data_IF_158541896270
#
_entry.id   IF_158541896270
#
_cell.length_a   1.000
_cell.length_b   1.000
_cell.length_c   1.000
_cell.angle_alpha   90.00
_cell.angle_beta   90.00
_cell.angle_gamma   90.00
#
_symmetry.space_group_name_H-M   'P 1'
#
loop_
_entity.id
_entity.type
_entity.pdbx_description
1 polymer ?
#
# COMPACT_ATOMS: atom_id res chain seq x y z
N UNK A 1 -19.17 7.61 -21.81
CA UNK A 1 -17.68 7.14 -20.64
C UNK A 1 -17.87 5.94 -19.96
N UNK A 2 -16.97 5.02 -20.66
CA UNK A 2 -17.21 3.38 -19.74
C UNK A 2 -17.10 3.90 -18.48
N UNK A 3 -17.91 3.55 -17.11
CA UNK A 3 -18.03 3.73 -16.22
C UNK A 3 -16.06 2.38 -15.81
N UNK A 4 -15.23 3.15 -15.86
CA UNK A 4 -14.25 2.69 -15.44
C UNK A 4 -13.71 1.44 -14.96
N UNK A 5 -13.34 -0.14 -15.31
CA UNK A 5 -13.45 -1.04 -14.56
C UNK A 5 -12.69 -1.11 -13.47
N UNK A 6 -12.03 0.04 -13.15
CA UNK A 6 -11.38 0.63 -11.61
C UNK A 6 -12.57 0.87 -10.47
N UNK A 7 -14.09 1.34 -10.91
CA UNK A 7 -15.00 1.80 -10.08
C UNK A 7 -15.73 0.19 -9.20
N UNK A 8 -15.36 -1.02 -9.84
CA UNK A 8 -16.29 -1.99 -9.81
C UNK A 8 -15.66 -2.32 -8.55
N UNK A 9 -16.74 -3.57 -7.72
CA UNK A 9 -15.38 -3.82 -6.81
C UNK A 9 -14.49 -4.82 -6.99
N UNK A 10 -13.53 -4.99 -6.13
CA UNK A 10 -12.53 -6.25 -6.26
C UNK A 10 -13.27 -7.24 -5.98
N UNK A 11 -14.38 -7.70 -5.43
CA UNK A 11 -15.18 -9.13 -4.97
C UNK A 11 -15.31 -9.68 -6.59
N UNK A 12 -15.99 -8.19 -7.54
CA UNK A 12 -15.79 -8.48 -9.09
C UNK A 12 -15.13 -8.52 -10.20
N UNK A 13 -14.17 -8.28 -9.91
CA UNK A 13 -12.87 -8.21 -10.45
C UNK A 13 -12.06 -9.47 -10.58
N UNK A 14 -11.47 -9.83 -11.90
CA UNK A 14 -10.40 -11.47 -12.08
C UNK A 14 -9.19 -10.30 -11.81
N UNK A 15 -7.99 -11.76 -11.35
CA UNK A 15 -6.92 -11.36 -11.11
C UNK A 15 -6.25 -10.82 -12.18
N UNK A 16 -6.77 -10.45 -13.16
CA UNK A 16 -5.79 -10.00 -14.77
C UNK A 16 -6.57 -8.48 -14.48
N UNK A 17 -7.96 -8.44 -14.10
CA UNK A 17 -8.15 -6.85 -14.26
C UNK A 17 -7.69 -6.08 -12.94
N UNK A 18 -7.43 -7.30 -11.86
CA UNK A 18 -6.43 -6.14 -10.64
C UNK A 18 -5.54 -6.14 -11.29
N UNK A 19 -4.04 -6.36 -12.24
CA UNK A 19 -3.46 -6.50 -12.37
C UNK A 19 -2.90 -5.47 -13.81
N UNK A 20 -4.48 -5.25 -14.18
CA UNK A 20 -4.35 -4.18 -15.12
C UNK A 20 -4.22 -3.08 -14.95
N UNK A 21 -4.65 -2.71 -14.01
CA UNK A 21 -5.30 -1.99 -13.11
C UNK A 21 -4.41 -1.36 -12.22
N UNK A 22 -3.27 -2.45 -11.60
CA UNK A 22 -1.71 -2.02 -11.06
C UNK A 22 -0.95 -1.51 -11.98
N UNK A 23 -1.37 -2.28 -13.13
CA UNK A 23 0.10 -1.52 -14.15
C UNK A 23 -0.29 -0.21 -14.82
N UNK A 24 -1.92 0.38 -14.48
CA UNK A 24 -1.99 1.87 -15.22
C UNK A 24 -2.53 1.27 -16.54
N UNK A 25 -2.80 0.32 -16.57
CA UNK A 25 -3.54 -0.03 -17.67
C UNK A 25 -5.07 0.06 -18.67
N UNK A 26 -5.73 0.22 -16.86
CA UNK A 26 -6.94 0.20 -16.72
C UNK A 26 -7.94 1.11 -15.66
N UNK A 27 -8.43 2.13 -15.82
CA UNK A 27 -8.79 2.77 -14.53
C UNK A 27 -7.74 4.11 -14.03
N UNK A 28 -8.49 5.29 -13.28
CA UNK A 28 -7.74 5.49 -12.38
C UNK A 28 -7.51 5.10 -11.27
N UNK A 29 -6.23 5.47 -10.77
CA UNK A 29 -5.76 5.03 -9.14
C UNK A 29 -5.03 5.76 -8.53
N UNK A 30 -4.72 5.69 -7.08
CA UNK A 30 -3.49 6.44 -6.37
C UNK A 30 -2.94 5.34 -5.71
N UNK A 31 -1.39 5.87 -5.75
CA UNK A 31 -0.94 4.90 -5.11
C UNK A 31 -0.22 5.67 -4.09
N UNK A 32 0.14 5.00 -3.06
CA UNK A 32 0.82 5.28 -1.82
C UNK A 32 1.65 4.50 -1.21
N UNK A 33 2.45 4.47 -0.41
CA UNK A 33 3.50 3.76 0.36
C UNK A 33 3.64 4.58 1.85
N UNK A 34 3.92 4.08 2.49
CA UNK A 34 4.64 4.37 3.64
C UNK A 34 5.87 5.22 3.80
N UNK A 35 6.40 5.68 4.38
CA UNK A 35 7.24 6.54 4.61
C UNK A 35 9.06 5.92 4.61
N UNK A 36 8.70 4.55 5.16
CA UNK A 36 9.78 3.79 5.20
C UNK A 36 10.32 2.95 3.57
N UNK A 37 12.28 3.22 3.91
CA UNK A 37 12.79 3.24 2.36
C UNK A 37 12.31 1.78 1.55
N UNK A 38 12.43 0.98 2.72
CA UNK A 38 11.99 -0.40 1.91
C UNK A 38 10.54 -0.72 1.20
N UNK A 39 10.07 0.26 2.00
CA UNK A 39 7.92 0.15 1.03
C UNK A 39 8.54 0.86 0.01
N UNK A 40 8.78 2.35 0.00
CA UNK A 40 9.06 3.13 -1.39
C UNK A 40 9.72 2.43 -2.63
N UNK A 41 11.07 2.01 -1.98
CA UNK A 41 11.67 1.05 -3.04
C UNK A 41 10.77 -0.25 -3.41
N UNK A 42 10.30 -1.25 -2.64
CA UNK A 42 9.46 -2.51 -3.54
C UNK A 42 8.14 -1.55 -3.97
N UNK A 43 7.68 -0.74 -3.77
CA UNK A 43 6.64 0.09 -4.59
C UNK A 43 7.18 0.66 -5.92
N UNK A 44 8.10 1.32 -5.72
CA UNK A 44 8.09 1.94 -7.27
C UNK A 44 8.96 0.98 -8.68
N UNK A 45 9.80 -0.60 -7.52
CA UNK A 45 10.08 -1.77 -8.35
C UNK A 45 8.77 -2.35 -9.46
N UNK A 46 7.81 -2.20 -8.30
CA UNK A 46 6.59 -3.28 -8.38
C UNK A 46 6.03 -2.78 -9.54
N UNK A 47 5.58 -1.13 -9.50
CA UNK A 47 4.80 -0.15 -10.40
C UNK A 47 5.93 0.66 -11.45
N UNK A 48 7.17 -0.31 -11.40
CA UNK A 48 7.79 0.60 -12.26
C UNK A 48 7.90 0.60 -13.93
N UNK A 49 6.95 -0.42 -14.52
CA UNK A 49 6.11 -0.53 -15.78
C UNK A 49 4.71 0.65 -15.77
N UNK A 50 4.31 0.83 -14.92
CA UNK A 50 3.17 2.10 -14.45
C UNK A 50 3.91 3.62 -14.90
N UNK A 51 4.67 3.22 -13.56
CA UNK A 51 5.58 5.11 -13.64
C UNK A 51 6.17 5.03 -14.60
N UNK A 52 6.85 4.14 -15.43
CA UNK A 52 7.57 4.77 -16.55
C UNK A 52 6.44 4.79 -18.07
N UNK A 53 5.16 4.37 -17.82
CA UNK A 53 4.25 4.36 -18.76
C UNK A 53 3.53 5.94 -18.85
N UNK A 54 3.72 6.95 -17.52
CA UNK A 54 2.70 7.76 -17.00
C UNK A 54 3.46 9.39 -17.06
N UNK A 55 4.53 9.46 -17.88
CA UNK A 55 5.20 10.77 -18.20
C UNK A 55 4.72 11.85 -16.96
N UNK A 56 5.33 11.46 -15.08
CA UNK A 56 5.17 11.53 -14.29
C UNK A 56 3.94 12.45 -13.49
N UNK A 57 2.40 11.95 -14.41
CA UNK A 57 1.20 11.92 -13.54
C UNK A 57 1.14 11.29 -12.37
N UNK A 58 1.53 9.81 -12.94
CA UNK A 58 1.55 8.52 -11.37
C UNK A 58 2.63 9.57 -10.19
N UNK A 59 2.39 10.29 -9.39
CA UNK A 59 3.42 10.17 -7.93
C UNK A 59 2.55 9.40 -6.70
N UNK A 60 3.64 8.96 -5.99
CA UNK A 60 3.32 8.16 -4.88
C UNK A 60 3.54 8.89 -3.62
N UNK A 61 2.47 9.09 -3.18
CA UNK A 61 1.97 9.69 -1.84
C UNK A 61 3.31 9.09 -0.76
N UNK A 62 3.56 9.93 -0.13
CA UNK A 62 4.28 8.96 1.04
C UNK A 62 3.37 9.30 2.37
N UNK A 63 3.19 8.57 2.82
CA UNK A 63 2.29 8.23 4.47
C UNK A 63 2.96 7.97 5.57
N UNK A 64 3.30 8.99 6.66
CA UNK A 64 3.35 8.12 8.24
C UNK A 64 2.67 7.71 8.42
N UNK A 65 0.99 7.84 8.04
CA UNK A 65 0.12 6.63 8.76
C UNK A 65 0.33 5.07 8.10
N UNK A 66 1.16 5.27 7.38
CA UNK A 66 1.19 3.67 6.94
C UNK A 66 2.87 2.95 6.86
N UNK A 67 3.24 3.67 8.34
CA UNK A 67 4.32 3.15 8.73
C UNK A 67 4.30 2.08 9.83
N UNK A 68 5.39 1.01 9.39
CA UNK A 68 5.18 -0.22 10.24
C UNK A 68 4.74 -0.16 11.85
N UNK A 69 4.39 -0.74 12.42
CA UNK A 69 3.77 -0.83 13.78
C UNK A 69 4.80 -1.10 14.75
N UNK A 70 5.96 -2.07 14.42
CA UNK A 70 6.96 -2.44 15.36
C UNK A 70 7.79 -1.24 15.73
N UNK A 71 8.43 -1.45 17.47
CA UNK A 71 9.32 -0.22 17.97
C UNK A 71 10.62 -0.15 17.51
N UNK A 72 11.21 -1.23 16.62
CA UNK A 72 12.80 -1.78 16.20
C UNK A 72 13.01 -0.36 15.17
N UNK A 73 14.35 0.14 15.61
CA UNK A 73 15.06 0.90 15.36
C UNK A 73 15.21 1.19 13.28
N UNK A 74 14.73 -0.38 12.69
CA UNK A 74 14.36 -0.14 11.19
C UNK A 74 13.30 0.39 10.61
N UNK A 75 12.31 0.52 11.60
CA UNK A 75 10.80 0.77 11.13
C UNK A 75 10.69 2.79 11.56
N UNK A 76 11.63 3.55 11.72
CA UNK A 76 11.89 4.59 11.65
C UNK A 76 12.71 4.61 10.19
N UNK A 77 12.42 6.23 9.71
CA UNK A 77 12.57 6.94 8.74
C UNK A 77 13.63 7.72 9.02
N UNK A 78 14.76 7.28 8.15
CA UNK A 78 15.62 8.66 8.21
C UNK A 78 15.17 10.18 7.72
N UNK A 79 14.23 10.23 6.91
CA UNK A 79 14.37 10.76 6.29
C UNK A 79 13.10 11.88 7.27
N UNK A 80 13.43 13.35 7.60
CA UNK A 80 12.51 14.19 8.01
C UNK A 80 11.12 14.26 7.70
N UNK A 81 10.13 14.84 8.01
CA UNK A 81 9.10 15.18 7.46
C UNK A 81 8.95 16.18 6.36
N UNK A 82 8.23 15.60 5.75
CA UNK A 82 7.80 17.06 4.38
C UNK A 82 9.10 16.75 3.35
N UNK A 83 10.58 16.57 3.44
CA UNK A 83 11.50 16.29 2.96
C UNK A 83 11.33 14.98 1.80
N UNK A 84 12.22 14.83 1.05
CA UNK A 84 12.23 14.06 -0.49
C UNK A 84 12.87 13.13 0.69
N UNK A 85 12.96 11.55 0.26
CA UNK A 85 14.19 10.30 0.51
C UNK A 85 15.35 10.72 -0.46
N UNK A 86 16.29 10.59 0.02
CA UNK A 86 17.42 9.88 -0.58
C UNK A 86 17.27 8.51 -1.67
N UNK A 87 17.77 7.96 -2.42
CA UNK A 87 17.66 6.93 -3.29
C UNK A 87 18.42 6.12 -1.95
N UNK A 88 18.73 4.71 -1.73
CA UNK A 88 19.74 3.93 -0.75
C UNK A 88 20.67 4.01 -1.74
N UNK A 89 21.76 4.10 -1.55
CA UNK A 89 23.38 3.91 -2.15
C UNK A 89 23.53 2.58 -2.80
N UNK A 90 23.02 1.48 -2.12
CA UNK A 90 22.96 0.16 -2.98
C UNK A 90 22.00 -0.17 -3.95
N UNK A 91 21.09 0.72 -4.09
CA UNK A 91 20.25 0.89 -5.51
C UNK A 91 20.64 1.91 -6.31
N UNK A 92 20.83 2.74 -6.15
CA UNK A 92 21.78 3.55 -6.61
C UNK A 92 23.05 3.16 -7.72
N UNK A 93 23.65 2.52 -6.84
CA UNK A 93 25.05 1.19 -7.32
C UNK A 93 24.57 0.28 -8.29
N UNK A 94 23.21 0.18 -8.10
CA UNK A 94 22.33 -0.96 -9.41
C UNK A 94 22.69 -0.84 -10.84
N UNK A 95 23.36 -1.33 -11.49
CA UNK A 95 23.79 -1.55 -13.02
C UNK A 95 22.22 -1.69 -13.38
N UNK A 96 21.90 -0.57 -14.88
CA UNK A 96 20.57 -0.59 -15.02
C UNK A 96 19.53 0.31 -14.72
N UNK A 97 19.68 -0.37 -13.16
CA UNK A 97 18.07 -0.16 -11.81
C UNK A 97 18.48 1.12 -11.21
N UNK A 98 19.64 1.57 -11.10
CA UNK A 98 20.17 2.80 -10.22
C UNK A 98 19.28 3.88 -10.39
N UNK A 99 20.06 4.21 -12.11
CA UNK A 99 19.50 5.45 -13.08
C UNK A 99 17.78 5.55 -12.68
N UNK A 100 16.94 4.59 -13.06
CA UNK A 100 15.79 4.80 -12.85
C UNK A 100 15.26 4.52 -11.33
N UNK A 101 15.64 4.55 -10.81
CA UNK A 101 14.92 4.62 -9.05
C UNK A 101 15.59 5.79 -9.03
N UNK A 102 17.02 6.52 -9.00
CA UNK A 102 17.39 8.15 -8.99
C UNK A 102 16.35 8.72 -9.34
N UNK A 103 15.88 8.49 -10.67
CA UNK A 103 14.99 8.96 -11.23
C UNK A 103 13.68 9.03 -10.32
N UNK A 104 12.82 8.15 -10.80
CA UNK A 104 11.68 8.03 -9.61
C UNK A 104 11.73 8.80 -8.16
N UNK A 105 12.99 8.98 -7.35
CA UNK A 105 12.90 8.84 -6.16
C UNK A 105 13.48 10.93 -6.72
N UNK A 106 13.41 11.13 -7.54
CA UNK A 106 13.41 12.61 -7.65
C UNK A 106 11.96 13.72 -7.91
N UNK A 107 11.90 12.24 -9.12
CA UNK A 107 10.24 13.00 -9.25
C UNK A 107 9.10 12.18 -9.38
N UNK A 108 8.82 11.34 -8.71
CA UNK A 108 7.85 10.48 -8.56
C UNK A 108 7.05 10.34 -7.25
N UNK A 109 7.82 11.44 -6.27
CA UNK A 109 7.57 11.10 -4.74
C UNK A 109 6.27 12.46 -4.55
N UNK A 110 5.60 12.05 -3.76
CA UNK A 110 4.66 13.51 -3.01
C UNK A 110 4.62 13.39 -1.43
N UNK A 111 5.54 14.26 -0.76
CA UNK A 111 5.71 14.20 1.17
C UNK A 111 4.72 15.12 1.72
N UNK A 112 3.37 15.24 0.68
CA UNK A 112 2.35 16.28 1.81
C UNK A 112 1.89 14.96 2.86
N UNK A 113 2.20 13.81 2.81
CA UNK A 113 1.50 13.03 3.68
C UNK A 113 2.54 12.62 4.73
N UNK A 114 3.46 13.23 4.52
CA UNK A 114 5.04 12.40 5.04
C UNK A 114 4.97 13.72 6.46
N UNK A 115 4.45 13.37 7.65
CA UNK A 115 4.19 14.14 8.88
C UNK A 115 5.67 13.50 10.08
N UNK A 116 6.82 13.45 9.38
CA UNK A 116 8.15 12.08 10.17
C UNK A 116 7.17 11.13 10.95
N UNK A 117 8.20 10.66 11.78
CA UNK A 117 7.90 9.14 12.62
C UNK A 117 6.94 9.38 13.47
N UNK A 118 6.53 7.84 13.71
CA UNK A 118 5.73 7.55 14.30
C UNK A 118 6.21 8.03 16.20
N UNK A 119 5.53 8.20 17.14
CA UNK A 119 6.16 8.52 18.32
C UNK A 119 5.80 7.44 18.83
N UNK A 120 6.46 7.00 20.26
CA UNK A 120 6.12 6.21 20.98
C UNK A 120 5.39 6.28 21.69
N UNK A 121 4.09 6.79 21.96
CA UNK A 121 2.78 6.96 22.53
C UNK A 121 1.52 6.33 21.22
N UNK A 122 1.64 6.55 19.86
CA UNK A 122 1.30 7.04 18.89
C UNK A 122 0.42 6.01 18.59
N UNK A 123 -0.77 5.19 18.91
CA UNK A 123 -1.48 3.50 18.83
C UNK A 123 -1.81 3.66 17.31
N UNK A 124 -1.48 2.02 17.24
CA UNK A 124 -1.82 2.20 15.57
C UNK A 124 -2.65 1.93 15.14
N UNK A 125 -3.46 1.89 15.63
CA UNK A 125 -5.55 1.87 15.18
C UNK A 125 -5.44 3.86 14.73
N UNK A 126 -5.02 4.78 15.52
CA UNK A 126 -5.04 5.95 15.51
C UNK A 126 -4.61 6.67 14.10
N UNK A 127 -3.02 5.89 13.16
CA UNK A 127 -3.00 6.01 12.16
C UNK A 127 -3.44 4.91 11.04
N UNK A 128 -4.35 4.60 11.37
CA UNK A 128 -5.27 3.50 10.51
C UNK A 128 -6.85 4.33 10.26
N UNK A 129 -7.07 5.22 11.13
CA UNK A 129 -7.69 6.36 11.53
C UNK A 129 -7.37 7.00 10.46
N UNK A 130 -6.08 8.04 10.51
CA UNK A 130 -5.90 8.97 9.77
C UNK A 130 -5.74 8.57 8.13
N UNK A 131 -5.47 7.09 7.38
CA UNK A 131 -5.50 6.64 6.72
C UNK A 131 -6.56 6.56 5.71
N UNK A 132 -7.69 5.79 6.59
CA UNK A 132 -8.99 5.58 6.63
C UNK A 132 -9.86 6.97 5.73
N UNK A 133 -9.55 7.86 7.18
CA UNK A 133 -10.30 9.22 7.15
C UNK A 133 -9.75 9.82 5.54
N UNK A 134 -8.62 10.24 5.63
CA UNK A 134 -7.94 10.29 4.03
C UNK A 134 -8.32 9.71 2.90
N UNK A 135 -8.73 8.29 3.00
CA UNK A 135 -9.35 7.63 1.95
C UNK A 135 -10.73 8.19 1.78
N UNK A 136 -11.57 8.57 2.52
CA UNK A 136 -12.87 9.19 2.20
C UNK A 136 -13.04 10.13 2.74
N UNK A 137 -11.88 11.34 2.37
CA UNK A 137 -12.09 12.71 2.17
C UNK A 137 -12.52 13.40 1.37
N UNK A 138 -13.37 12.63 0.39
CA UNK A 138 -13.54 13.20 -0.54
C UNK A 138 -12.80 14.60 -1.66
N UNK A 139 -11.81 14.67 -0.82
CA UNK A 139 -11.18 14.91 -2.60
C UNK A 139 -10.34 13.90 -3.09
N UNK A 140 -10.86 12.95 -3.25
CA UNK A 140 -10.87 11.74 -3.95
C UNK A 140 -11.64 10.98 -4.91
N UNK A 141 -13.38 11.78 -5.02
CA UNK A 141 -14.48 11.29 -5.55
C UNK A 141 -14.10 10.94 -7.16
N UNK A 142 -13.38 11.05 -8.04
CA UNK A 142 -12.79 10.48 -8.83
C UNK A 142 -11.86 9.35 -8.89
N UNK A 143 -11.51 8.84 -7.91
CA UNK A 143 -10.47 7.18 -7.34
C UNK A 143 -11.21 6.39 -6.99
N UNK A 144 -11.91 5.45 -7.39
CA UNK A 144 -12.08 4.27 -6.38
C UNK A 144 -11.10 3.44 -5.99
N UNK A 145 -10.21 3.64 -6.73
CA UNK A 145 -8.75 2.12 -6.39
C UNK A 145 -7.21 3.14 -5.72
N UNK A 146 -7.04 2.97 -4.74
CA UNK A 146 -5.72 2.56 -4.09
C UNK A 146 -4.93 1.36 -4.06
N UNK A 147 -3.42 1.97 -4.53
CA UNK A 147 -2.53 0.85 -4.52
C UNK A 147 -1.71 1.43 -3.35
N UNK A 148 -1.40 0.16 -2.37
CA UNK A 148 -0.94 0.56 -1.11
C UNK A 148 0.47 -0.80 -1.02
N UNK A 149 1.88 0.26 -1.17
CA UNK A 149 2.89 0.25 -0.59
C UNK A 149 3.06 0.14 0.94
N UNK A 150 2.88 -1.17 1.67
CA UNK A 150 2.77 -1.08 3.28
C UNK A 150 3.75 -1.91 3.90
N UNK A 151 3.76 -2.68 4.90
CA UNK A 151 4.37 -3.59 6.08
C UNK A 151 3.54 -4.29 6.52
N UNK A 152 3.64 -5.73 6.55
CA UNK A 152 2.73 -6.93 6.99
C UNK A 152 2.25 -6.90 8.41
N UNK A 153 3.00 -5.89 9.22
CA UNK A 153 2.23 -6.09 10.83
C UNK A 153 1.31 -5.17 10.70
N UNK A 154 1.71 -3.52 9.91
CA UNK A 154 0.69 -2.89 9.36
C UNK A 154 -0.72 -3.45 8.89
N UNK A 155 -0.47 -4.00 8.02
CA UNK A 155 -1.58 -4.62 7.14
C UNK A 155 -2.63 -5.61 8.17
N UNK A 156 -2.01 -6.73 8.78
CA UNK A 156 -2.52 -7.66 9.43
C UNK A 156 -3.23 -6.93 10.89
N UNK A 157 -2.79 -5.93 11.11
CA UNK A 157 -3.41 -5.16 12.48
C UNK A 157 -4.64 -4.07 11.36
N UNK A 158 -4.46 -4.01 10.36
CA UNK A 158 -5.93 -3.37 9.60
C UNK A 158 -6.61 -4.04 9.23
N UNK A 159 -6.20 -5.48 8.82
CA UNK A 159 -7.46 -6.56 8.87
C UNK A 159 -8.11 -6.92 9.92
N UNK A 160 -7.40 -6.93 11.09
CA UNK A 160 -7.93 -7.21 12.36
C UNK A 160 -8.61 -5.81 12.81
N UNK A 161 -8.44 -4.65 12.74
CA UNK A 161 -9.41 -3.26 12.92
C UNK A 161 -10.74 -3.16 11.72
N UNK A 162 -10.45 -3.47 10.46
CA UNK A 162 -11.82 -3.46 9.73
C UNK A 162 -12.22 -5.06 8.91
N UNK A 163 -12.05 -5.52 9.29
CA UNK A 163 -13.05 -6.97 9.24
C UNK A 163 -13.87 -7.14 10.49
N UNK A 164 -15.00 -7.68 10.22
CA UNK A 164 -16.16 -8.12 11.42
C UNK A 164 -15.28 -8.89 12.38
N UNK A 165 -15.74 -8.76 13.99
CA UNK A 165 -15.19 -9.41 14.84
C UNK A 165 -15.19 -10.61 14.93
N UNK A 166 -16.49 -10.86 14.51
CA UNK A 166 -16.84 -12.87 14.76
C UNK A 166 -16.44 -13.24 13.18
N UNK A 167 -16.05 -12.77 12.38
CA UNK A 167 -15.40 -13.46 10.87
C UNK A 167 -13.82 -14.00 11.28
N UNK A 168 -13.70 -15.10 11.47
CA UNK A 168 -12.27 -15.89 11.15
C UNK A 168 -12.11 -15.43 9.72
N UNK A 169 -10.78 -14.93 9.60
CA UNK A 169 -9.89 -14.58 8.18
C UNK A 169 -8.59 -14.71 8.67
N UNK A 170 -7.59 -15.44 7.65
CA UNK A 170 -6.44 -15.78 7.28
C UNK A 170 -5.77 -14.39 7.98
N UNK A 171 -6.00 -13.19 6.95
CA UNK A 171 -5.84 -12.15 6.90
C UNK A 171 -5.71 -11.25 8.28
N UNK A 172 -6.28 -11.96 9.61
CA UNK A 172 -6.30 -11.08 11.13
C UNK A 172 -5.42 -11.57 12.07
N UNK A 173 -4.51 -12.85 11.27
CA UNK A 173 -3.99 -14.13 12.32
C UNK A 173 -2.25 -13.76 11.80
N UNK A 174 -2.24 -14.06 10.38
CA UNK A 174 -1.39 -14.23 9.27
C UNK A 174 -0.75 -13.26 8.25
N UNK A 175 1.00 -13.12 8.54
CA UNK A 175 1.69 -12.20 8.05
C UNK A 175 1.44 -12.10 6.62
N UNK A 176 1.19 -11.12 5.65
CA UNK A 176 1.22 -11.18 4.29
C UNK A 176 2.79 -11.67 3.80
N UNK A 177 3.34 -12.48 3.17
CA UNK A 177 4.38 -12.96 2.22
C UNK A 177 5.30 -11.72 2.22
N UNK A 178 6.60 -11.40 2.16
CA UNK A 178 7.26 -10.29 1.01
C UNK A 178 6.87 -10.33 -0.32
N UNK A 179 6.71 -8.86 -0.43
CA UNK A 179 6.03 -8.29 -1.89
C UNK A 179 4.82 -8.95 -1.83
N UNK A 180 3.85 -9.54 -0.83
CA UNK A 180 2.88 -10.11 -0.97
C UNK A 180 2.15 -8.85 -1.85
N UNK A 181 0.61 -9.40 -2.60
CA UNK A 181 -0.02 -8.41 -3.17
C UNK A 181 -1.73 -8.78 -3.00
N UNK A 182 -2.43 -8.15 -2.28
CA UNK A 182 -4.18 -8.71 -2.30
C UNK A 182 -4.58 -7.49 -2.61
N UNK A 183 -5.90 -7.36 -2.83
CA UNK A 183 -7.04 -6.47 -3.17
C UNK A 183 -7.99 -6.99 -2.37
N UNK A 184 -8.85 -5.70 -1.84
CA UNK A 184 -10.22 -5.91 -1.29
C UNK A 184 -10.99 -4.90 -1.11
N UNK A 185 -11.88 -5.17 -0.60
CA UNK A 185 -13.15 -4.09 -0.49
C UNK A 185 -13.12 -3.49 0.67
N UNK A 186 -12.94 -1.98 1.04
CA UNK A 186 -13.02 -0.89 1.80
C UNK A 186 -14.14 -0.27 1.93
N UNK A 187 -15.40 -0.35 2.33
CA UNK A 187 -16.80 0.53 2.29
C UNK A 187 -16.64 1.56 3.59
N UNK A 188 -17.23 2.71 3.60
CA UNK A 188 -18.26 3.21 4.67
C UNK A 188 -19.31 3.32 4.38
N UNK A 189 -20.03 2.69 5.66
CA UNK A 189 -21.54 2.67 5.69
C UNK A 189 -21.75 3.54 7.14
N UNK A 190 -22.36 4.73 6.60
CA UNK A 190 -22.39 6.53 7.31
C UNK A 190 -20.89 6.41 8.61
N UNK A 191 -20.81 5.77 9.70
CA UNK A 191 -19.83 5.91 10.55
C UNK A 191 -18.95 4.81 10.74
N UNK A 192 -19.28 3.44 9.86
CA UNK A 192 -18.72 2.23 10.36
C UNK A 192 -17.67 2.24 8.98
N UNK A 193 -16.39 1.89 9.23
CA UNK A 193 -15.63 1.65 8.11
C UNK A 193 -15.42 -0.28 8.17
N UNK A 194 -15.71 -0.96 7.05
CA UNK A 194 -15.58 -1.86 6.91
C UNK A 194 -14.55 -2.64 5.95
N UNK A 195 -14.19 -4.01 5.82
CA UNK A 195 -13.77 -4.74 4.73
C UNK A 195 -15.17 -5.83 4.66
N UNK A 196 -14.66 -6.25 3.18
CA UNK A 196 -15.66 -7.22 3.03
C UNK A 196 -15.06 -8.47 2.97
N UNK A 197 -15.66 -9.18 3.76
CA UNK A 197 -14.66 -10.52 3.77
C UNK A 197 -14.65 -11.16 2.58
N UNK A 198 -15.13 -11.29 1.76
CA UNK A 198 -15.53 -12.17 0.51
C UNK A 198 -14.81 -11.33 -0.53
N UNK A 199 -14.18 -10.05 -0.73
CA UNK A 199 -13.52 -9.55 -1.36
C UNK A 199 -11.89 -9.37 -0.96
N UNK A 200 -11.80 -10.10 -0.31
CA UNK A 200 -10.08 -10.19 0.03
C UNK A 200 -9.81 -11.58 -1.22
N UNK A 201 -8.67 -10.53 -1.88
CA UNK A 201 -8.74 -11.66 -3.26
C UNK A 201 -7.15 -11.60 -3.35
N UNK A 202 -6.19 -12.86 -3.24
CA UNK A 202 -5.07 -12.80 -3.41
C UNK A 202 -4.55 -12.43 -5.30
N UNK A 203 -3.64 -11.64 -5.45
CA UNK A 203 -3.24 -11.23 -6.21
C UNK A 203 -1.81 -12.09 -6.62
N UNK A 204 -0.78 -11.83 -5.41
CA UNK A 204 0.65 -12.59 -5.53
C UNK A 204 0.74 -12.73 -4.02
N UNK A 205 1.13 -13.83 -4.02
CA UNK A 205 1.77 -14.10 -2.79
C UNK A 205 0.92 -13.73 -0.99
N UNK A 206 -0.40 -14.23 -0.91
CA UNK A 206 -0.88 -13.57 0.02
C UNK A 206 -0.69 -13.54 1.38
N UNK A 207 -1.15 -14.86 2.33
CA UNK A 207 -0.95 -14.63 3.59
C UNK A 207 -0.62 -16.21 3.80
N UNK A 208 0.66 -16.11 4.59
CA UNK A 208 1.48 -17.65 5.04
C UNK A 208 0.44 -18.13 5.75
N UNK A 209 -0.22 -19.49 5.82
CA UNK A 209 -0.32 -20.37 6.90
C UNK A 209 0.36 -20.85 7.53
N UNK A 210 0.34 -21.07 8.98
CA UNK A 210 1.86 -21.36 10.49
C UNK A 210 0.68 -22.38 10.05
N UNK A 211 1.91 -23.40 9.50
CA UNK A 211 1.82 -25.23 9.78
C UNK A 211 0.64 -25.81 8.15
N UNK A 212 1.77 -26.87 7.26
CA UNK A 212 2.79 -27.33 7.72
C UNK A 212 4.20 -27.18 6.21
N UNK A 213 5.45 -27.86 7.15
CA UNK A 213 6.51 -27.26 6.60
C UNK A 213 5.84 -28.92 5.56
N UNK A 214 5.89 -28.98 4.27
CA UNK A 214 6.03 -30.38 3.71
C UNK A 214 7.81 -30.83 3.92
N UNK A 215 7.93 -31.31 4.61
CA UNK A 215 8.60 -32.23 4.14
C UNK A 215 9.17 -32.71 2.83
N UNK A 216 10.01 -32.12 2.24
CA UNK A 216 10.72 -33.06 0.97
C UNK A 216 11.31 -34.23 2.05
#
# INVERSE_FOLDING_TARGET
MMQGMASRPAAELDVSDLVSIIRGDAGESVVVSSILRRSISTGMICLSPRLLKTKEKDKIALMTSLQEISRNVDTLSLTPARRLPQVPAAEAAMRNMGDLMGHFYRTRLDTKQNTGNKTLKQKAIKRQEQFVSWVFDGKKDHVDLIVVSGHSLWFREFFKSYLPKACDHLAKTNKMVNCGCVAFDLYKDSQVIRINPDSVKTIYGGFEAKGKSKKA
#
